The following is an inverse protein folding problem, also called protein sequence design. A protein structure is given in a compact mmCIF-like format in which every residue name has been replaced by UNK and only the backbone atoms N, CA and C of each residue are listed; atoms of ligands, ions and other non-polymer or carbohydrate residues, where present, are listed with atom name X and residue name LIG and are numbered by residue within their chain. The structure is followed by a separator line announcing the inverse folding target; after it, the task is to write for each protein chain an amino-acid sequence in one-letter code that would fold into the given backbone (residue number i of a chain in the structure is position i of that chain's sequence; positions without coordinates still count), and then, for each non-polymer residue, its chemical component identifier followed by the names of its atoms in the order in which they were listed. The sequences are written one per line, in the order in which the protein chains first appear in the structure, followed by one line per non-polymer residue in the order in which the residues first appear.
data_IF_677456370021
#
_entry.id   IF_677456370021
#
_cell.length_a   1.000
_cell.length_b   1.000
_cell.length_c   1.000
_cell.angle_alpha   90.00
_cell.angle_beta   90.00
_cell.angle_gamma   90.00
#
_symmetry.space_group_name_H-M   'P 1'
#
loop_
_entity.id
_entity.type
_entity.pdbx_description
1 polymer ?
#
# COMPACT_ATOMS: atom_id res chain seq x y z
N UNK A 1 -5.03 -10.16 27.43
CA UNK A 1 -5.66 -9.77 25.99
C UNK A 1 -5.44 -8.34 26.19
N UNK A 2 -4.61 -7.30 26.92
CA UNK A 2 -4.75 -5.72 26.82
C UNK A 2 -3.27 -5.27 26.41
N UNK A 3 -2.24 -6.27 25.76
CA UNK A 3 -1.31 -5.72 25.37
C UNK A 3 -1.19 -5.57 24.15
N UNK A 4 -1.77 -6.35 23.36
CA UNK A 4 -2.00 -6.34 21.71
C UNK A 4 -2.31 -4.40 21.31
N UNK A 5 -3.47 -4.48 21.79
CA UNK A 5 -4.40 -3.35 21.45
C UNK A 5 -3.04 -1.93 21.63
N UNK A 6 -2.28 -1.49 22.83
CA UNK A 6 -1.70 -0.92 22.81
C UNK A 6 -1.02 -0.59 22.09
N UNK A 7 0.25 -1.74 21.69
CA UNK A 7 1.53 -1.55 20.81
C UNK A 7 0.32 -0.87 19.69
N UNK A 8 -0.47 -1.67 19.22
CA UNK A 8 -0.96 -1.11 17.81
C UNK A 8 -1.14 0.24 17.86
N UNK A 9 -1.66 0.93 18.56
CA UNK A 9 -2.39 2.32 18.65
C UNK A 9 -1.12 3.09 18.74
N UNK A 10 0.23 3.00 19.42
CA UNK A 10 1.68 3.52 19.29
C UNK A 10 1.99 3.88 17.89
N UNK A 11 1.68 2.73 17.29
CA UNK A 11 2.83 2.09 15.93
C UNK A 11 1.83 3.61 14.88
N UNK A 12 0.38 3.52 14.91
CA UNK A 12 -0.06 4.18 14.24
C UNK A 12 0.23 5.77 13.95
N UNK A 13 -0.10 5.91 15.85
CA UNK A 13 0.16 7.71 16.16
C UNK A 13 1.66 8.50 15.53
N UNK A 14 2.37 7.43 16.47
CA UNK A 14 4.34 7.67 15.66
C UNK A 14 4.00 7.99 14.17
N UNK A 15 3.71 7.13 13.39
CA UNK A 15 3.73 7.70 12.11
C UNK A 15 2.71 8.61 11.49
N UNK A 16 1.96 8.96 11.70
CA UNK A 16 0.90 10.11 11.31
C UNK A 16 1.37 11.04 12.06
N UNK A 17 2.02 11.12 13.42
CA UNK A 17 2.87 12.08 14.25
C UNK A 17 4.07 12.71 12.90
N UNK A 18 4.96 11.74 12.46
CA UNK A 18 6.11 12.01 11.35
C UNK A 18 5.49 12.76 10.26
N UNK A 19 4.23 12.02 9.44
CA UNK A 19 3.41 12.66 8.90
C UNK A 19 3.02 14.44 8.92
N UNK A 20 2.43 14.82 10.13
CA UNK A 20 2.47 15.92 10.25
C UNK A 20 3.43 16.64 10.54
N UNK A 21 4.43 16.40 10.51
CA UNK A 21 5.89 17.28 10.54
C UNK A 21 6.08 17.26 9.38
N UNK A 22 5.88 16.44 8.67
CA UNK A 22 6.17 16.40 6.84
C UNK A 22 7.68 15.65 6.95
N UNK A 23 7.62 14.72 7.52
CA UNK A 23 8.77 13.72 8.22
C UNK A 23 8.68 12.41 7.46
N UNK A 24 8.68 12.34 6.10
CA UNK A 24 7.77 11.23 5.82
C UNK A 24 9.05 9.96 5.69
N UNK A 25 10.29 9.65 5.83
CA UNK A 25 11.42 8.95 5.93
C UNK A 25 11.01 8.78 7.70
N UNK A 26 10.74 9.13 8.39
CA UNK A 26 10.05 8.78 9.64
C UNK A 26 8.98 7.82 9.73
N UNK A 27 8.26 8.37 9.02
CA UNK A 27 6.69 7.49 9.05
C UNK A 27 7.29 6.33 8.41
N UNK A 28 8.04 6.34 7.55
CA UNK A 28 8.52 4.82 6.74
C UNK A 28 9.23 4.10 7.69
N UNK A 29 9.95 4.35 8.40
CA UNK A 29 10.85 3.53 9.54
C UNK A 29 9.50 3.50 10.69
N UNK A 30 8.94 4.15 10.98
CA UNK A 30 7.75 3.69 11.88
C UNK A 30 7.21 2.79 11.65
N UNK A 31 6.80 2.76 10.58
CA UNK A 31 5.67 1.54 9.53
C UNK A 31 6.35 0.23 9.36
N UNK A 32 7.72 0.22 9.30
CA UNK A 32 8.90 -1.02 9.18
C UNK A 32 9.05 -1.90 10.56
N UNK A 33 8.34 -1.03 11.76
CA UNK A 33 9.20 -1.30 12.91
C UNK A 33 7.76 -1.74 13.74
N UNK A 34 6.20 -1.53 12.90
CA UNK A 34 5.03 -1.70 13.27
C UNK A 34 4.70 -2.84 12.74
N UNK A 35 5.19 -2.93 11.58
CA UNK A 35 4.77 -4.33 10.91
C UNK A 35 3.65 -3.87 9.81
N UNK A 36 3.34 -5.09 9.06
CA UNK A 36 2.19 -5.00 7.72
C UNK A 36 0.78 -4.96 8.07
N UNK A 37 0.40 -5.31 9.42
CA UNK A 37 -0.91 -5.28 9.97
C UNK A 37 -1.14 -3.18 10.53
N UNK A 38 0.13 -2.63 10.51
CA UNK A 38 -0.47 -1.39 11.12
C UNK A 38 -0.42 -0.30 10.16
N UNK A 39 0.17 -0.87 9.18
CA UNK A 39 0.70 -0.33 7.83
C UNK A 39 -0.50 -0.57 7.11
N UNK A 40 -1.35 -1.30 7.17
CA UNK A 40 -2.21 -2.17 6.55
C UNK A 40 -3.94 -1.02 7.15
N UNK A 41 -3.72 -0.99 8.25
CA UNK A 41 -4.60 -0.38 9.21
C UNK A 41 -4.51 1.62 9.20
N UNK A 42 -2.94 1.97 8.89
CA UNK A 42 -3.04 3.08 8.17
C UNK A 42 -3.54 3.55 6.85
N UNK A 43 -3.75 2.40 5.88
CA UNK A 43 -3.94 2.37 4.71
C UNK A 43 -5.41 2.77 4.54
N UNK A 44 -5.78 1.84 5.54
CA UNK A 44 -7.41 1.99 5.36
C UNK A 44 -8.05 2.84 6.20
N UNK A 45 -7.49 3.60 6.90
CA UNK A 45 -7.73 4.66 8.08
C UNK A 45 -8.90 5.66 6.86
N UNK A 46 -9.33 6.21 7.67
CA UNK A 46 -10.59 7.78 7.61
C UNK A 46 -9.46 9.45 7.34
N UNK A 47 -8.51 9.28 8.42
CA UNK A 47 -7.72 10.45 8.00
C UNK A 47 -6.21 10.39 7.17
N UNK A 48 -6.52 11.38 6.28
CA UNK A 48 -5.23 11.33 5.14
C UNK A 48 -3.84 11.57 5.71
N UNK A 49 -3.74 11.93 6.95
CA UNK A 49 -2.26 11.56 7.36
C UNK A 49 -2.04 9.93 7.83
N UNK A 50 -2.74 9.54 8.30
CA UNK A 50 -2.56 8.13 8.68
C UNK A 50 -2.38 7.44 7.26
N UNK A 51 -3.73 7.60 6.29
CA UNK A 51 -3.40 6.93 4.64
C UNK A 51 -1.86 7.63 3.87
N UNK A 52 -1.55 8.77 4.35
CA UNK A 52 -0.26 9.12 3.43
C UNK A 52 0.83 8.26 4.58
N UNK A 53 0.78 7.95 5.59
CA UNK A 53 1.67 7.22 6.44
C UNK A 53 1.79 5.73 6.14
N UNK A 54 0.66 5.23 5.90
CA UNK A 54 0.61 3.47 5.46
C UNK A 54 1.38 3.67 4.19
N UNK A 55 0.90 4.85 3.28
CA UNK A 55 1.39 4.32 1.80
C UNK A 55 3.00 4.63 1.72
N UNK A 56 3.38 5.70 2.50
CA UNK A 56 4.43 5.82 2.68
C UNK A 56 5.51 4.89 3.04
N UNK A 57 4.85 3.65 3.72
CA UNK A 57 5.48 2.42 4.42
C UNK A 57 5.62 0.81 4.21
N UNK A 58 4.48 1.39 3.50
CA UNK A 58 4.24 -0.22 2.49
C UNK A 58 5.16 -0.70 1.65
N UNK A 59 5.71 0.04 0.87
CA UNK A 59 7.60 -0.41 0.46
C UNK A 59 8.19 -1.19 1.02
N UNK A 60 8.41 -0.32 2.06
CA UNK A 60 9.94 -1.04 3.52
C UNK A 60 9.31 -2.21 4.36
N UNK A 61 7.91 -2.59 4.52
CA UNK A 61 7.27 -3.55 5.43
C UNK A 61 7.72 -4.94 4.77
N UNK A 62 8.17 -5.81 5.81
CA UNK A 62 7.69 -7.39 5.41
C UNK A 62 6.81 -7.61 5.13
N UNK A 63 6.29 -8.71 4.50
CA UNK A 63 5.29 -9.08 3.70
C UNK A 63 4.44 -8.20 2.63
N UNK A 64 4.81 -7.25 2.55
CA UNK A 64 4.26 -5.39 1.72
C UNK A 64 3.55 -6.47 0.45
N UNK A 65 4.01 -7.06 -0.20
CA UNK A 65 2.98 -7.74 -1.03
C UNK A 65 1.27 -8.03 -0.88
N UNK A 66 0.85 -8.20 0.69
CA UNK A 66 -0.43 -8.28 0.99
C UNK A 66 -1.23 -7.29 1.08
N UNK A 67 -0.19 -5.89 1.02
CA UNK A 67 -1.17 -4.50 1.12
C UNK A 67 -1.06 -4.11 -0.29
N UNK A 68 -0.76 -5.06 -1.76
CA UNK A 68 -1.32 -4.58 -2.80
C UNK A 68 -3.08 -4.73 -3.15
N UNK A 69 -3.67 -5.27 -2.14
CA UNK A 69 -5.31 -4.99 -2.13
C UNK A 69 -5.51 -3.78 -1.28
N UNK A 70 -5.18 -3.35 -0.20
CA UNK A 70 -5.37 -2.36 0.65
C UNK A 70 -5.06 -0.72 -0.31
N UNK A 71 -3.69 -1.05 -1.12
CA UNK A 71 -3.56 -0.05 -1.81
C UNK A 71 -4.32 0.10 -2.90
N UNK A 72 -4.52 -0.78 -3.67
CA UNK A 72 -5.77 -0.73 -4.64
C UNK A 72 -7.01 0.08 -4.25
N UNK A 73 -7.54 -0.12 -2.70
CA UNK A 73 -8.55 0.31 -2.56
C UNK A 73 -7.92 1.67 -2.12
N UNK A 74 -7.04 2.86 -1.90
CA UNK A 74 -6.78 3.72 -1.91
C UNK A 74 -6.43 4.09 -3.08
N UNK A 75 -5.91 3.80 -3.50
CA UNK A 75 -5.89 3.89 -5.31
C UNK A 75 -6.96 4.17 -5.81
N UNK A 76 -8.19 3.48 -5.31
CA UNK A 76 -9.66 3.76 -6.02
C UNK A 76 -10.18 4.68 -5.18
N UNK A 77 -10.02 5.46 -4.33
CA UNK A 77 -10.66 6.69 -3.77
C UNK A 77 -10.47 7.81 -4.17
N UNK A 78 -11.36 8.64 -3.98
CA UNK A 78 -11.76 9.90 -4.17
C UNK A 78 -10.62 11.11 -4.33
N UNK A 79 -9.52 11.11 -3.55
CA UNK A 79 -8.79 11.64 -2.94
C UNK A 79 -7.11 12.01 -4.18
N UNK A 80 -6.92 12.68 -4.90
CA UNK A 80 -5.80 12.62 -5.75
C UNK A 80 -4.44 12.44 -5.03
N UNK A 81 -4.35 13.44 -4.05
CA UNK A 81 -3.24 13.34 -2.99
C UNK A 81 -2.96 11.93 -2.53
N UNK A 82 -4.13 10.70 -2.63
CA UNK A 82 -3.41 9.87 -1.71
C UNK A 82 -3.66 8.63 -2.59
N UNK A 83 -4.47 8.85 -3.56
CA UNK A 83 -4.67 7.53 -4.63
C UNK A 83 -3.75 7.80 -5.58
N UNK A 84 -2.53 8.55 -6.06
CA UNK A 84 -1.86 8.64 -7.02
C UNK A 84 -0.91 8.13 -6.47
N UNK A 85 -0.18 8.79 -4.99
CA UNK A 85 0.49 7.92 -4.30
C UNK A 85 0.79 6.49 -3.68
N UNK A 86 -0.83 5.74 -3.91
CA UNK A 86 -0.99 4.55 -3.23
C UNK A 86 -0.46 3.68 -4.54
N UNK A 87 -1.16 4.10 -5.89
CA UNK A 87 -0.50 3.54 -7.36
C UNK A 87 0.74 3.17 -7.62
N UNK A 88 1.55 4.40 -6.99
CA UNK A 88 2.54 4.33 -7.20
C UNK A 88 3.67 3.38 -6.26
N UNK A 89 3.05 3.00 -4.88
CA UNK A 89 3.66 2.44 -3.84
C UNK A 89 3.58 1.06 -4.27
N UNK A 90 1.62 0.48 -4.94
CA UNK A 90 1.42 -0.67 -5.26
C UNK A 90 2.81 -1.34 -6.59
N UNK A 91 3.06 -0.34 -7.66
CA UNK A 91 3.51 -0.29 -8.92
C UNK A 91 5.00 -0.57 -8.14
N UNK A 92 5.90 -0.42 -7.60
CA UNK A 92 6.71 -0.29 -6.91
C UNK A 92 7.03 -1.74 -6.47
N UNK A 93 5.99 -2.56 -5.41
CA UNK A 93 6.30 -3.61 -4.92
C UNK A 93 5.90 -4.53 -5.74
N UNK A 94 4.58 -4.36 -7.07
CA UNK A 94 4.50 -5.38 -7.83
C UNK A 94 5.81 -5.56 -8.85
N UNK A 95 6.76 -4.20 -9.34
CA UNK A 95 7.79 -4.69 -10.04
C UNK A 95 8.70 -5.33 -9.43
N UNK A 96 8.88 -4.94 -8.17
CA UNK A 96 9.69 -5.59 -7.20
C UNK A 96 9.71 -7.50 -7.12
N UNK A 97 8.25 -7.99 -6.95
CA UNK A 97 7.86 -9.03 -6.83
C UNK A 97 8.32 -9.74 -8.16
N UNK A 98 7.58 -9.13 -9.30
CA UNK A 98 8.09 -9.36 -10.49
C UNK A 98 9.47 -9.53 -11.07
N UNK A 99 10.50 -9.11 -10.09
CA UNK A 99 11.63 -9.21 -10.41
C UNK A 99 12.62 -10.43 -9.01
N UNK A 100 11.43 -10.87 -8.56
CA UNK A 100 12.50 -12.23 -7.79
C UNK A 100 12.17 -13.78 -8.46
N UNK A 101 13.44 -14.17 -8.29
CA UNK A 101 13.57 -15.22 -8.88
C UNK A 101 12.55 -16.59 -8.54
N UNK A 102 12.51 -16.28 -6.79
CA UNK A 102 11.71 -17.45 -6.27
C UNK A 102 10.57 -16.52 -5.48
N UNK A 103 9.03 -16.77 -6.06
CA UNK A 103 8.34 -16.50 -4.78
C UNK A 103 8.02 -16.17 -3.43
N UNK A 104 7.87 -15.88 -2.41
CA UNK A 104 7.62 -16.06 -1.55
C UNK A 104 6.57 -17.48 -1.04
N UNK A 105 6.72 -18.44 -0.14
CA UNK A 105 6.63 -19.67 -0.14
C UNK A 105 5.09 -19.83 0.05
N UNK A 106 4.68 -18.51 1.22
CA UNK A 106 3.10 -17.90 1.40
C UNK A 106 2.29 -17.74 0.35
N UNK A 107 2.81 -17.39 -0.72
CA UNK A 107 2.29 -16.30 -1.41
C UNK A 107 1.18 -16.99 -2.38
N UNK A 108 0.38 -17.38 -2.61
CA UNK A 108 -0.56 -17.89 -3.51
C UNK A 108 -0.87 -17.63 -4.78
N UNK A 109 -0.62 -18.12 -5.65
CA UNK A 109 -1.27 -17.97 -6.92
C UNK A 109 -2.39 -17.31 -7.63
N UNK A 110 -3.66 -17.24 -6.44
CA UNK A 110 -4.98 -17.00 -6.41
C UNK A 110 -4.89 -15.33 -6.22
N UNK A 111 -3.69 -15.36 -4.91
CA UNK A 111 -3.76 -13.67 -4.44
C UNK A 111 -3.15 -13.12 -5.17
N UNK A 112 -1.84 -13.46 -6.13
CA UNK A 112 -1.66 -12.50 -7.77
C UNK A 112 -2.27 -12.32 -8.82
N UNK A 113 -3.43 -12.87 -8.90
CA UNK A 113 -4.33 -13.25 -9.59
C UNK A 113 -5.89 -11.87 -8.86
N UNK A 114 -5.72 -12.11 -8.05
CA UNK A 114 -6.96 -11.22 -7.73
C UNK A 114 -6.31 -9.75 -7.51
N UNK A 115 -4.83 -9.53 -7.31
CA UNK A 115 -4.32 -7.99 -7.14
C UNK A 115 -4.12 -8.02 -8.49
N UNK A 116 -3.73 -8.34 -9.80
CA UNK A 116 -3.80 -7.86 -10.67
C UNK A 116 -5.19 -7.61 -11.32
N UNK A 117 -6.04 -8.50 -10.83
CA UNK A 117 -7.63 -7.97 -11.22
C UNK A 117 -8.16 -6.69 -10.41
N UNK A 118 -7.51 -6.53 -9.50
CA UNK A 118 -8.38 -5.03 -8.69
C UNK A 118 -7.49 -3.83 -9.80
N UNK A 119 -5.99 -3.73 -10.16
CA UNK A 119 -5.19 -2.70 -10.77
C UNK A 119 -6.15 -2.75 -12.23
N UNK A 120 -6.57 -3.99 -13.15
CA UNK A 120 -6.91 -4.14 -14.37
C UNK A 120 -8.63 -2.97 -14.40
N UNK A 121 -9.21 -3.00 -13.01
CA UNK A 121 -10.66 -2.75 -12.43
C UNK A 121 -10.28 -0.99 -12.41
N UNK A 122 -9.58 -0.62 -11.68
CA UNK A 122 -9.02 0.91 -11.64
C UNK A 122 -9.05 1.32 -12.72
N UNK A 123 -7.72 0.71 -13.79
CA UNK A 123 -8.15 0.98 -14.82
C UNK A 123 -8.53 1.11 -16.00
N UNK A 124 -10.06 0.30 -15.83
CA UNK A 124 -10.71 0.80 -16.29
C UNK A 124 -12.14 1.56 -16.37
N UNK A 125 -11.54 2.30 -15.04
CA UNK A 125 -12.80 3.56 -14.45
C UNK A 125 -12.38 4.65 -15.33
N UNK A 126 -13.26 5.56 -16.32
CA UNK A 126 -12.87 6.40 -16.92
C UNK A 126 -13.12 7.83 -16.34
N UNK A 127 -13.68 7.56 -15.41
CA UNK A 127 -13.56 8.82 -14.26
C UNK A 127 -12.25 9.42 -13.52
N UNK A 128 -11.25 8.29 -13.58
CA UNK A 128 -10.14 8.26 -12.89
C UNK A 128 -9.44 9.18 -13.41
N UNK A 129 -8.33 9.96 -13.00
CA UNK A 129 -7.12 10.69 -13.88
C UNK A 129 -6.36 9.53 -14.71
N UNK A 130 -6.05 9.65 -15.76
CA UNK A 130 -5.46 9.45 -16.86
C UNK A 130 -4.19 8.85 -16.33
N UNK A 131 -3.12 9.46 -15.01
CA UNK A 131 -1.83 8.86 -14.64
C UNK A 131 -2.30 7.65 -13.80
N UNK A 132 -3.52 7.28 -13.06
CA UNK A 132 -3.34 6.68 -12.38
C UNK A 132 -4.23 5.49 -13.39
N UNK A 133 -4.93 5.45 -14.10
CA UNK A 133 -5.54 4.21 -14.83
C UNK A 133 -3.59 3.85 -15.82
N UNK A 134 -2.58 4.69 -16.04
CA UNK A 134 -1.69 3.99 -16.59
C UNK A 134 -0.88 3.23 -15.52
N UNK A 135 -0.33 3.80 -14.20
CA UNK A 135 0.41 3.47 -13.25
C UNK A 135 -0.44 1.97 -12.90
N UNK A 136 -1.86 2.48 -13.20
CA UNK A 136 -2.81 0.56 -12.71
C UNK A 136 -2.59 -0.44 -13.62
N UNK A 137 -2.63 0.16 -15.04
CA UNK A 137 -2.16 -0.94 -16.34
C UNK A 137 -0.58 -1.75 -15.93
N UNK A 138 0.20 -0.63 -15.53
CA UNK A 138 1.58 -1.16 -15.69
C UNK A 138 1.89 -1.86 -13.83
N UNK A 139 1.18 -1.63 -13.11
CA UNK A 139 0.65 -2.56 -11.83
C UNK A 139 0.15 -3.97 -12.27
N UNK A 140 -0.87 -3.94 -12.87
CA UNK A 140 -1.77 -5.40 -13.18
C UNK A 140 -0.29 -6.20 -14.54
N UNK A 141 0.33 -5.48 -15.24
CA UNK A 141 1.67 -6.09 -16.14
C UNK A 141 2.04 -6.46 -15.56
N UNK A 142 2.87 -5.70 -14.40
CA UNK A 142 4.21 -6.73 -13.40
C UNK A 142 3.80 -7.55 -12.83
N UNK A 143 2.33 -7.69 -12.30
CA UNK A 143 1.82 -8.99 -11.66
C UNK A 143 1.73 -9.94 -12.65
N UNK A 144 1.52 -9.79 -13.83
CA UNK A 144 1.48 -10.96 -14.61
C UNK A 144 2.52 -11.70 -15.12
N UNK A 145 3.57 -11.68 -14.75
CA UNK A 145 5.01 -11.62 -15.14
C UNK A 145 5.43 -13.00 -13.81
#
# INVERSE_FOLDING_TARGET
MFWGLIVCAAGLATMRAAIDRGDVDEASRQGMLAGPGIVEQALLATDRPAQLAGIASAPTVAGREELLGSLAKVAGGPDRRTALPAARAALAIARELAARIDLPDDLAPDDIATWRQLYVDLAKDRDRWIELRVIALDTAAALDR
#
